data_IF_729897332425
#
_entry.id   IF_729897332425
#
_cell.length_a   1.000
_cell.length_b   1.000
_cell.length_c   1.000
_cell.angle_alpha   90.00
_cell.angle_beta   90.00
_cell.angle_gamma   90.00
#
_symmetry.space_group_name_H-M   'P 1'
#
loop_
_entity.id
_entity.type
_entity.pdbx_description
1 polymer ?
#
# COMPACT_ATOMS: atom_id res chain seq x y z
N UNK A 1 41.39 3.63 22.15
CA UNK A 1 39.09 4.08 21.87
C UNK A 1 38.48 1.83 21.97
N UNK A 2 38.33 1.75 23.23
CA UNK A 2 38.32 0.16 23.29
C UNK A 2 37.43 -0.26 24.51
N UNK A 3 35.85 0.53 24.33
CA UNK A 3 35.16 -0.08 25.44
C UNK A 3 33.50 -0.51 24.58
N UNK A 4 34.01 -0.64 23.67
CA UNK A 4 32.17 -1.39 22.79
C UNK A 4 32.67 -2.51 21.78
N UNK A 5 32.87 -3.51 22.54
CA UNK A 5 33.01 -4.84 22.04
C UNK A 5 33.31 -6.20 23.49
N UNK A 6 32.69 -6.03 24.47
CA UNK A 6 32.30 -6.42 25.66
C UNK A 6 30.99 -6.55 26.33
N UNK A 7 30.44 -6.59 25.71
CA UNK A 7 28.86 -6.76 26.26
C UNK A 7 27.99 -7.83 25.49
N UNK A 8 28.38 -8.53 24.84
CA UNK A 8 27.99 -9.73 24.12
C UNK A 8 28.00 -11.14 24.33
N UNK A 9 28.59 -11.36 25.18
CA UNK A 9 29.15 -12.65 25.97
C UNK A 9 28.58 -13.13 26.79
N UNK A 10 27.35 -12.75 27.62
CA UNK A 10 26.66 -12.52 29.12
C UNK A 10 24.97 -12.90 28.28
N UNK A 11 24.76 -13.73 27.03
CA UNK A 11 23.29 -14.12 27.44
C UNK A 11 23.14 -15.60 27.96
N UNK A 12 22.65 -15.91 28.76
CA UNK A 12 22.60 -17.31 29.46
C UNK A 12 21.84 -18.17 29.01
N UNK A 13 22.30 -19.16 28.20
CA UNK A 13 21.38 -20.10 27.31
C UNK A 13 20.83 -21.33 27.79
N UNK A 14 21.61 -21.62 29.33
CA UNK A 14 21.27 -22.87 30.29
C UNK A 14 19.70 -23.02 30.19
N UNK A 15 18.93 -22.29 30.66
CA UNK A 15 17.63 -22.42 31.01
C UNK A 15 16.76 -22.99 29.72
N UNK A 16 17.18 -23.15 28.45
CA UNK A 16 16.60 -24.05 27.32
C UNK A 16 16.65 -25.58 27.48
N UNK A 17 16.60 -26.00 28.68
CA UNK A 17 16.25 -27.52 28.39
C UNK A 17 14.98 -28.61 29.07
N UNK A 18 14.48 -27.57 30.57
CA UNK A 18 14.03 -28.44 31.24
C UNK A 18 12.30 -28.25 31.49
N UNK A 19 12.02 -28.22 30.87
CA UNK A 19 10.15 -27.56 30.76
C UNK A 19 9.39 -28.30 30.16
N UNK A 20 9.11 -29.48 30.03
CA UNK A 20 8.32 -30.87 29.39
C UNK A 20 7.07 -31.21 29.89
N UNK A 21 5.72 -30.99 29.32
CA UNK A 21 4.72 -31.21 29.80
C UNK A 21 3.94 -29.78 30.65
N UNK A 22 3.12 -29.61 30.63
CA UNK A 22 2.14 -28.92 31.44
C UNK A 22 2.01 -27.49 31.56
N UNK A 23 2.86 -26.41 30.33
CA UNK A 23 2.83 -24.82 30.46
C UNK A 23 1.34 -25.07 30.11
N UNK A 24 0.44 -24.32 30.69
CA UNK A 24 -0.50 -23.73 30.75
C UNK A 24 -0.73 -22.87 29.10
N UNK A 25 -1.76 -23.44 28.08
CA UNK A 25 -2.09 -22.30 26.85
C UNK A 25 -1.70 -20.51 27.38
N UNK A 26 -2.67 -19.79 28.71
CA UNK A 26 -2.35 -18.68 28.81
C UNK A 26 -1.09 -18.28 29.41
N UNK A 27 0.28 -18.84 30.05
CA UNK A 27 1.88 -18.89 29.81
C UNK A 27 2.15 -18.99 28.79
N UNK A 28 1.83 -19.86 27.84
CA UNK A 28 2.81 -19.83 26.49
C UNK A 28 2.33 -18.46 25.54
N UNK A 29 0.84 -18.14 25.82
CA UNK A 29 0.40 -16.82 25.04
C UNK A 29 1.31 -15.38 25.57
N UNK A 30 1.35 -15.43 27.09
CA UNK A 30 1.93 -15.05 27.59
C UNK A 30 3.49 -14.18 27.58
N UNK A 31 4.08 -15.36 27.20
CA UNK A 31 5.55 -15.89 27.08
C UNK A 31 5.80 -15.10 25.12
N UNK A 32 4.69 -15.41 24.36
CA UNK A 32 4.54 -15.28 22.83
C UNK A 32 4.31 -13.78 23.03
N UNK A 33 3.47 -12.83 23.83
CA UNK A 33 3.27 -11.70 23.84
C UNK A 33 4.71 -10.84 24.35
N UNK A 34 5.08 -11.32 25.56
CA UNK A 34 6.62 -10.64 25.60
C UNK A 34 7.72 -10.58 24.40
N UNK A 35 7.92 -11.61 24.14
CA UNK A 35 8.83 -11.80 22.56
C UNK A 35 7.90 -10.80 21.52
N UNK A 36 7.39 -10.73 21.07
CA UNK A 36 6.86 -9.27 20.42
C UNK A 36 7.30 -8.40 20.75
N UNK A 37 6.65 -7.74 22.26
CA UNK A 37 6.97 -6.49 22.49
C UNK A 37 8.36 -6.00 22.38
N UNK A 38 9.23 -6.80 22.86
CA UNK A 38 10.44 -6.70 22.89
C UNK A 38 10.75 -6.70 21.43
N UNK A 39 10.23 -7.56 20.49
CA UNK A 39 10.93 -7.21 18.65
C UNK A 39 10.45 -6.07 18.50
N UNK A 40 9.16 -5.55 18.50
CA UNK A 40 8.60 -4.77 18.43
C UNK A 40 9.58 -3.33 18.34
N UNK A 41 10.47 -3.37 19.75
CA UNK A 41 11.05 -2.29 20.76
C UNK A 41 12.54 -2.49 19.87
N UNK A 42 12.65 -3.44 19.07
CA UNK A 42 14.03 -3.84 18.47
C UNK A 42 13.56 -3.10 17.29
N UNK A 43 12.61 -2.93 16.98
CA UNK A 43 12.41 -2.20 15.39
C UNK A 43 11.94 -0.61 15.65
N UNK A 44 11.55 -0.17 17.11
CA UNK A 44 11.70 1.21 17.52
C UNK A 44 13.23 1.68 17.17
N UNK A 45 14.03 1.23 17.80
CA UNK A 45 15.53 1.54 17.91
C UNK A 45 16.16 1.52 16.56
N UNK A 46 15.83 0.13 15.71
CA UNK A 46 16.55 0.47 14.18
C UNK A 46 15.98 1.89 13.67
N UNK A 47 14.38 2.48 13.91
CA UNK A 47 14.01 3.40 13.17
C UNK A 47 13.41 3.26 11.93
N UNK A 48 12.35 4.03 11.80
CA UNK A 48 11.50 3.94 10.60
C UNK A 48 12.19 4.27 9.54
N UNK A 49 13.20 5.39 9.42
CA UNK A 49 13.67 5.90 8.54
C UNK A 49 14.55 4.36 7.42
N UNK A 50 15.43 3.77 8.47
CA UNK A 50 16.03 2.50 8.01
C UNK A 50 15.51 1.41 7.76
N UNK A 51 14.46 1.01 8.63
CA UNK A 51 13.78 0.22 8.35
C UNK A 51 13.27 0.86 6.86
N UNK A 52 12.29 1.50 6.34
CA UNK A 52 12.07 2.12 5.17
C UNK A 52 13.28 1.68 3.43
N UNK A 53 14.47 2.45 4.37
CA UNK A 53 15.29 2.00 3.34
C UNK A 53 15.94 0.65 2.95
N UNK A 54 16.20 -0.22 3.96
CA UNK A 54 15.90 -1.63 3.69
C UNK A 54 15.18 -2.25 2.86
N UNK A 55 13.84 -2.33 3.82
CA UNK A 55 12.54 -3.13 3.48
C UNK A 55 11.79 -2.40 2.18
N UNK A 56 12.38 -1.71 2.11
CA UNK A 56 11.31 -0.60 1.07
C UNK A 56 9.91 -0.65 1.21
N UNK A 57 9.58 -1.20 2.58
CA UNK A 57 7.88 -0.61 3.09
C UNK A 57 7.79 0.79 3.57
N UNK A 58 7.07 1.27 2.87
CA UNK A 58 6.50 2.47 3.16
C UNK A 58 6.64 2.82 4.32
N UNK A 59 7.32 3.73 4.93
CA UNK A 59 7.32 4.52 6.44
C UNK A 59 5.96 4.69 7.01
N UNK A 60 4.58 5.20 6.51
CA UNK A 60 3.24 4.61 7.11
C UNK A 60 2.66 3.71 7.56
N UNK A 61 3.12 2.70 7.09
CA UNK A 61 2.86 1.11 6.79
C UNK A 61 3.87 0.38 8.44
N UNK A 62 5.13 1.33 8.73
CA UNK A 62 5.99 0.58 9.29
C UNK A 62 5.82 1.49 11.12
N UNK A 63 5.32 2.69 10.75
CA UNK A 63 4.37 3.16 11.85
C UNK A 63 2.78 2.49 12.05
N UNK A 64 2.47 1.79 11.36
CA UNK A 64 1.36 1.13 11.53
C UNK A 64 1.32 -0.30 12.16
N UNK A 65 2.90 -0.92 12.02
CA UNK A 65 3.31 -2.18 12.36
C UNK A 65 3.62 -2.07 14.19
N UNK A 66 4.29 -0.95 14.23
CA UNK A 66 5.01 -0.14 15.69
C UNK A 66 4.03 -0.13 16.33
N UNK A 67 3.12 0.90 16.37
CA UNK A 67 2.36 1.65 17.12
C UNK A 67 1.04 0.48 16.65
N UNK A 68 0.80 -1.18 16.32
CA UNK A 68 -0.32 -1.55 16.10
C UNK A 68 -1.79 -1.54 15.84
N UNK A 69 -1.55 -0.19 15.15
CA UNK A 69 -2.58 0.41 14.70
C UNK A 69 -3.52 -0.48 13.24
N UNK A 70 -4.04 -1.85 13.46
CA UNK A 70 -4.50 -2.64 12.78
C UNK A 70 -5.47 -2.52 11.82
N UNK A 71 -6.37 -1.32 12.03
CA UNK A 71 -7.55 -0.97 11.07
C UNK A 71 -6.56 -0.11 9.84
N UNK A 72 -5.45 0.26 10.05
CA UNK A 72 -4.70 0.76 8.67
C UNK A 72 -3.85 0.04 7.52
N UNK A 73 -4.19 -1.21 7.93
CA UNK A 73 -3.56 -2.44 7.23
C UNK A 73 -4.63 -3.62 6.75
N UNK A 74 -4.53 -3.87 5.44
CA UNK A 74 -5.02 -5.15 4.87
C UNK A 74 -4.74 -6.52 5.20
N UNK A 75 -5.06 -7.85 5.75
CA UNK A 75 -4.84 -8.50 6.04
C UNK A 75 -3.62 -9.03 5.27
N UNK A 76 -3.82 -9.02 3.96
CA UNK A 76 -2.64 -9.42 2.89
C UNK A 76 -1.36 -8.49 3.27
N UNK A 77 -1.90 -7.06 3.13
CA UNK A 77 -0.61 -6.52 3.20
C UNK A 77 0.18 -6.63 4.93
N UNK A 78 -0.88 -6.69 6.05
CA UNK A 78 -0.02 -6.96 6.88
C UNK A 78 0.77 -8.45 7.17
N UNK A 79 0.29 -9.25 6.87
CA UNK A 79 0.93 -10.51 6.65
C UNK A 79 2.59 -10.62 5.77
N UNK A 80 2.55 -10.03 4.95
CA UNK A 80 2.98 -9.49 3.74
C UNK A 80 4.42 -9.06 4.29
N UNK A 81 3.88 -7.69 4.60
CA UNK A 81 4.90 -6.90 5.74
C UNK A 81 6.03 -7.27 6.75
N UNK A 82 4.68 -8.12 7.68
CA UNK A 82 5.51 -8.70 8.72
C UNK A 82 6.87 -9.99 8.19
N UNK A 83 6.13 -10.87 6.87
CA UNK A 83 6.98 -11.50 6.73
C UNK A 83 8.56 -11.25 5.94
N UNK A 84 8.85 -9.52 5.67
CA UNK A 84 9.42 -8.98 5.31
C UNK A 84 10.76 -8.67 6.17
N UNK A 85 9.97 -8.76 7.77
CA UNK A 85 10.70 -7.68 8.59
C UNK A 85 11.18 -8.90 9.77
N UNK A 86 10.37 -9.89 9.50
CA UNK A 86 10.88 -11.49 10.16
C UNK A 86 12.27 -11.47 9.34
N UNK A 87 12.06 -11.61 7.78
CA UNK A 87 13.38 -11.85 7.30
C UNK A 87 14.05 -11.25 7.04
N UNK A 88 13.90 -9.62 7.33
CA UNK A 88 15.31 -8.86 7.25
C UNK A 88 16.14 -8.28 8.58
N UNK A 89 15.33 -8.85 9.66
CA UNK A 89 16.06 -8.66 10.94
C UNK A 89 15.79 -9.61 12.09
N UNK A 90 15.53 -11.28 11.63
CA UNK A 90 15.78 -12.47 12.04
C UNK A 90 14.67 -12.38 13.38
N UNK A 91 14.01 -11.74 13.37
CA UNK A 91 12.98 -11.46 14.64
C UNK A 91 11.22 -11.91 14.36
N UNK A 92 10.94 -12.88 15.46
CA UNK A 92 9.70 -13.37 15.39
C UNK A 92 8.49 -12.48 15.75
N UNK A 93 7.49 -12.21 14.75
CA UNK A 93 6.68 -11.34 15.17
C UNK A 93 5.18 -11.86 14.70
N UNK A 94 5.24 -13.10 14.76
CA UNK A 94 3.82 -14.48 14.50
C UNK A 94 2.89 -13.93 15.18
N UNK A 95 3.19 -13.56 16.48
CA UNK A 95 2.47 -12.93 17.44
C UNK A 95 1.19 -11.36 17.10
N UNK A 96 2.49 -11.09 16.09
CA UNK A 96 1.62 -9.73 15.92
C UNK A 96 0.41 -10.07 14.70
N UNK A 97 0.53 -11.24 14.20
CA UNK A 97 0.03 -11.73 13.20
C UNK A 97 -1.47 -12.33 13.80
N UNK A 98 -0.94 -13.05 14.50
CA UNK A 98 -2.08 -13.55 16.04
C UNK A 98 -3.38 -12.58 16.27
N UNK A 99 -2.36 -11.18 16.86
CA UNK A 99 -3.85 -10.43 17.82
C UNK A 99 -4.03 -9.48 16.21
N UNK A 100 -3.57 -9.32 14.73
CA UNK A 100 -4.18 -8.70 14.03
C UNK A 100 -5.63 -9.61 13.27
N UNK A 101 -5.55 -10.81 13.22
CA UNK A 101 -6.14 -11.50 12.55
C UNK A 101 -7.63 -11.98 13.94
N UNK A 102 -7.24 -11.98 15.24
CA UNK A 102 -8.21 -11.95 16.13
C UNK A 102 -8.87 -10.67 15.60
N UNK A 103 -7.94 -9.33 15.84
CA UNK A 103 -9.14 -8.33 15.83
C UNK A 103 -9.85 -7.92 14.27
N UNK A 104 -9.21 -8.72 13.07
CA UNK A 104 -10.19 -8.63 11.95
C UNK A 104 -11.32 -9.76 12.44
N UNK A 105 -11.22 -10.66 12.81
CA UNK A 105 -12.74 -11.79 13.09
C UNK A 105 -13.50 -10.86 14.50
N UNK A 106 -13.00 -10.37 14.64
CA UNK A 106 -13.80 -9.56 15.89
C UNK A 106 -14.60 -8.10 14.94
N UNK A 107 -14.40 -7.41 14.23
CA UNK A 107 -15.04 -6.88 13.29
C UNK A 107 -15.84 -7.51 11.64
N UNK A 108 -15.60 -8.75 12.14
CA UNK A 108 -16.47 -10.01 10.88
C UNK A 108 -17.70 -10.13 11.69
N UNK A 109 -17.74 -10.94 12.94
CA UNK A 109 -18.34 -11.61 13.52
C UNK A 109 -19.63 -10.52 14.07
N UNK A 110 -20.07 -9.12 14.22
CA UNK A 110 -20.88 -8.54 14.86
C UNK A 110 -22.33 -8.45 13.62
N UNK A 111 -22.37 -9.50 13.02
CA UNK A 111 -23.07 -9.62 11.81
C UNK A 111 -24.22 -10.66 11.32
N UNK A 112 -24.18 -11.45 12.71
CA UNK A 112 -25.55 -12.71 12.36
C UNK A 112 -25.85 -13.12 13.76
N UNK A 113 -27.20 -12.83 13.72
CA UNK A 113 -28.27 -13.53 15.03
C UNK A 113 -29.42 -12.92 13.56
N UNK A 114 -30.67 -14.20 13.78
CA UNK A 114 -30.41 -15.77 14.30
C UNK A 114 -31.41 -16.62 13.61
N UNK A 115 -31.15 -17.84 13.64
CA UNK A 115 -32.70 -18.60 13.59
C UNK A 115 -32.71 -19.99 14.86
N UNK A 116 -33.37 -20.26 14.66
CA UNK A 116 -34.03 -20.72 16.37
C UNK A 116 -33.71 -22.24 16.45
N UNK A 117 -33.53 -22.44 18.30
CA UNK A 117 -33.92 -23.65 19.06
C UNK A 117 -33.91 -24.91 18.49
N UNK A 118 -33.55 -25.27 19.24
CA UNK A 118 -33.80 -26.41 20.37
C UNK A 118 -32.68 -27.04 21.04
N UNK A 119 -33.04 -27.93 22.39
CA UNK A 119 -33.30 -28.41 23.53
C UNK A 119 -31.71 -29.34 23.43
N UNK A 120 -30.99 -29.98 24.38
CA UNK A 120 -29.94 -30.68 24.49
C UNK A 120 -30.12 -31.83 24.88
N UNK A 121 -28.97 -32.91 24.25
CA UNK A 121 -28.33 -34.15 25.08
C UNK A 121 -27.25 -34.74 24.67
N UNK A 122 -26.66 -35.29 25.37
CA UNK A 122 -25.24 -35.73 25.59
C UNK A 122 -24.95 -36.90 23.68
N UNK A 123 -23.58 -36.97 23.68
CA UNK A 123 -22.94 -37.61 23.81
C UNK A 123 -21.03 -37.86 23.13
N UNK A 124 -19.77 -37.74 23.77
CA UNK A 124 -19.05 -38.22 23.42
C UNK A 124 -18.09 -38.18 21.88
N UNK A 125 -17.24 -37.44 21.94
CA UNK A 125 -15.41 -37.80 22.05
C UNK A 125 -15.19 -37.73 20.29
N UNK A 126 -14.43 -36.93 20.20
CA UNK A 126 -12.94 -37.32 19.38
C UNK A 126 -12.74 -36.46 18.13
N UNK A 127 -11.56 -36.35 17.63
CA UNK A 127 -11.29 -34.90 16.77
C UNK A 127 -11.07 -34.82 15.36
N UNK A 128 -11.45 -34.20 14.48
CA UNK A 128 -10.46 -34.21 13.07
C UNK A 128 -9.37 -32.80 13.05
N UNK A 129 -8.68 -32.71 12.19
CA UNK A 129 -7.34 -31.73 12.12
C UNK A 129 -7.74 -30.79 11.35
N UNK A 130 -7.13 -29.84 12.15
CA UNK A 130 -6.91 -28.18 11.33
C UNK A 130 -5.66 -28.60 9.67
N UNK A 131 -6.46 -28.81 8.94
CA UNK A 131 -5.41 -29.12 7.55
C UNK A 131 -5.37 -27.33 6.97
N UNK A 132 -4.92 -26.72 7.07
CA UNK A 132 -4.61 -25.26 6.57
C UNK A 132 -4.26 -25.62 4.85
N UNK A 133 -5.02 -25.96 4.15
CA UNK A 133 -4.35 -25.72 2.80
C UNK A 133 -4.33 -24.32 2.02
N UNK A 134 -3.16 -24.22 1.77
CA UNK A 134 -1.94 -23.13 1.11
C UNK A 134 -1.71 -23.22 -0.47
N UNK A 135 -3.36 -22.77 -1.25
CA UNK A 135 -3.04 -22.77 -2.98
C UNK A 135 -2.02 -21.32 -2.83
N UNK A 136 -1.01 -21.24 -2.82
CA UNK A 136 -0.49 -20.11 -3.85
C UNK A 136 -0.64 -20.18 -5.05
N UNK A 137 -1.75 -19.01 -5.69
CA UNK A 137 -1.96 -19.07 -6.87
C UNK A 137 -0.16 -18.28 -7.68
N UNK A 138 0.51 -19.17 -7.37
CA UNK A 138 1.43 -18.33 -8.43
C UNK A 138 0.76 -18.21 -10.13
N UNK A 139 0.84 -17.07 -10.32
CA UNK A 139 0.21 -16.34 -11.79
C UNK A 139 1.02 -15.43 -12.21
N UNK A 140 1.46 -15.26 -13.44
CA UNK A 140 2.10 -14.08 -14.28
C UNK A 140 2.12 -12.74 -13.73
N UNK A 141 3.75 -12.32 -13.39
CA UNK A 141 4.72 -11.44 -13.49
C UNK A 141 4.63 -10.79 -14.65
N UNK A 142 3.61 -10.43 -15.68
CA UNK A 142 3.62 -10.12 -16.89
C UNK A 142 4.69 -8.76 -16.99
N UNK A 143 5.97 -8.87 -17.52
CA UNK A 143 6.37 -7.74 -17.61
C UNK A 143 6.50 -6.78 -18.26
N UNK A 144 5.48 -6.25 -18.11
CA UNK A 144 5.00 -4.66 -19.34
C UNK A 144 6.46 -3.97 -19.03
N UNK A 145 7.56 -4.22 -19.93
CA UNK A 145 8.55 -2.86 -20.06
C UNK A 145 7.84 -1.69 -20.63
N UNK A 146 7.65 -0.61 -19.91
CA UNK A 146 7.61 0.72 -19.59
C UNK A 146 9.29 1.59 -20.10
N UNK A 147 9.65 1.98 -21.20
CA UNK A 147 11.28 2.37 -21.43
C UNK A 147 11.65 3.72 -20.76
N UNK A 148 12.79 3.06 -19.64
CA UNK A 148 12.96 3.64 -18.71
C UNK A 148 13.87 4.63 -19.30
N UNK A 149 13.96 6.21 -19.54
CA UNK A 149 14.99 7.07 -20.43
C UNK A 149 16.03 7.32 -19.23
N UNK A 150 16.78 6.38 -19.20
CA UNK A 150 17.59 6.61 -18.22
C UNK A 150 19.49 6.55 -18.64
N UNK A 151 19.30 6.47 -19.71
CA UNK A 151 20.75 6.52 -20.31
C UNK A 151 21.58 7.24 -20.60
N UNK A 152 21.14 8.54 -20.66
CA UNK A 152 22.10 9.96 -20.51
C UNK A 152 23.05 9.95 -19.41
N UNK A 153 22.45 9.31 -18.06
CA UNK A 153 22.97 9.69 -16.91
C UNK A 153 24.05 8.76 -16.54
N UNK A 154 24.13 7.62 -17.06
CA UNK A 154 25.11 6.88 -17.21
C UNK A 154 25.94 6.86 -17.53
N UNK A 155 26.18 7.28 -18.70
CA UNK A 155 27.68 8.26 -20.24
C UNK A 155 27.93 9.53 -19.22
N UNK A 156 27.33 10.21 -18.78
CA UNK A 156 27.86 11.49 -18.25
C UNK A 156 28.78 11.21 -16.39
N UNK A 157 27.92 10.34 -16.06
CA UNK A 157 28.75 9.77 -14.71
C UNK A 157 30.09 9.26 -14.90
N UNK A 158 30.06 7.97 -16.26
CA UNK A 158 31.38 7.78 -16.98
C UNK A 158 32.66 8.45 -17.12
N UNK A 159 32.18 9.62 -17.80
CA UNK A 159 33.15 10.23 -18.57
C UNK A 159 33.65 11.28 -17.17
N UNK A 160 32.71 11.32 -15.92
CA UNK A 160 33.20 11.89 -14.89
C UNK A 160 34.44 11.28 -14.00
N UNK A 161 34.24 9.77 -13.86
CA UNK A 161 34.84 9.06 -13.42
C UNK A 161 36.43 8.69 -13.98
N UNK A 162 36.27 8.73 -15.72
CA UNK A 162 37.71 9.06 -16.55
C UNK A 162 38.21 10.36 -16.26
N UNK A 163 37.75 11.33 -16.11
CA UNK A 163 38.59 12.31 -15.93
C UNK A 163 38.54 12.65 -14.35
N UNK A 164 38.45 12.26 -13.48
CA UNK A 164 39.07 11.96 -12.13
C UNK A 164 40.13 10.84 -12.23
N UNK A 165 40.32 9.89 -13.10
CA UNK A 165 41.19 8.85 -12.98
C UNK A 165 42.15 9.63 -13.90
N UNK A 166 42.26 10.61 -14.84
CA UNK A 166 43.22 11.25 -15.73
C UNK A 166 43.99 12.13 -14.41
N UNK A 167 43.00 13.08 -13.37
CA UNK A 167 43.15 14.09 -12.58
C UNK A 167 44.39 12.99 -11.42
N UNK A 168 44.47 11.86 -11.37
CA UNK A 168 44.66 11.10 -9.93
C UNK A 168 46.04 10.73 -11.08
N UNK A 169 45.87 10.15 -12.35
CA UNK A 169 47.14 10.13 -12.81
C UNK A 169 47.98 11.39 -13.25
N UNK A 170 47.41 12.13 -13.47
CA UNK A 170 48.65 13.42 -13.41
C UNK A 170 48.82 13.66 -12.06
N UNK A 171 48.04 13.60 -11.59
CA UNK A 171 48.71 14.20 -9.90
C UNK A 171 50.06 12.94 -9.07
N UNK A 172 49.84 12.06 -9.79
CA UNK A 172 50.82 10.94 -9.21
C UNK A 172 51.99 10.99 -10.27
N UNK A 173 52.10 11.50 -11.43
CA UNK A 173 53.25 11.42 -12.55
C UNK A 173 54.49 12.43 -11.97
N UNK A 174 54.66 13.19 -11.38
CA UNK A 174 55.25 13.88 -10.74
C UNK A 174 56.92 13.17 -9.97
N UNK A 175 56.35 11.87 -9.74
CA UNK A 175 57.76 11.28 -9.95
C UNK A 175 58.18 9.98 -10.51
N UNK A 176 58.70 10.63 -11.54
CA UNK A 176 59.83 10.19 -12.26
C UNK A 176 60.49 10.05 -13.24
N UNK A 177 61.55 11.23 -13.91
CA UNK A 177 62.89 11.34 -15.03
C UNK A 177 62.89 9.38 -14.97
N UNK A 178 64.06 9.28 -15.80
CA UNK A 178 64.70 9.49 -16.83
C UNK A 178 64.83 8.35 -18.10
N UNK A 179 65.15 8.59 -19.08
CA UNK A 179 65.52 7.73 -20.20
C UNK A 179 64.83 7.06 -20.93
N UNK A 180 65.01 6.20 -22.44
CA UNK A 180 65.98 6.64 -23.26
C UNK A 180 64.70 6.41 -24.44
N UNK A 181 64.61 7.25 -25.81
CA UNK A 181 64.68 6.53 -27.33
C UNK A 181 64.10 5.35 -27.43
N UNK A 182 63.88 4.95 -28.85
CA UNK A 182 63.60 6.13 -30.24
C UNK A 182 62.46 5.25 -30.97
N UNK A 183 62.04 6.04 -31.84
CA UNK A 183 61.46 6.13 -33.26
C UNK A 183 59.99 6.63 -33.85
N UNK A 184 59.89 6.56 -35.14
CA UNK A 184 58.91 7.28 -35.93
C UNK A 184 57.48 5.91 -35.69
N UNK A 185 56.41 6.51 -36.34
CA UNK A 185 56.18 7.20 -37.34
C UNK A 185 54.74 8.00 -37.37
N UNK A 186 54.17 8.87 -38.19
CA UNK A 186 53.17 9.71 -38.22
C UNK A 186 52.49 9.63 -39.90
N UNK A 187 51.31 10.06 -40.65
CA UNK A 187 50.33 10.81 -39.94
C UNK A 187 49.08 10.02 -40.19
N UNK A 188 48.48 10.39 -39.73
CA UNK A 188 46.76 10.86 -40.46
C UNK A 188 46.29 9.00 -41.27
N UNK A 189 44.95 9.66 -40.92
CA UNK A 189 43.67 10.11 -41.60
C UNK A 189 42.43 10.50 -41.23
N UNK A 190 42.21 11.14 -41.10
CA UNK A 190 40.06 11.16 -40.43
C UNK A 190 39.36 11.05 -41.92
N UNK A 191 38.16 10.76 -41.86
CA UNK A 191 37.36 11.24 -42.40
C UNK A 191 35.53 10.79 -42.27
N UNK A 192 34.90 11.66 -41.67
CA UNK A 192 33.59 11.78 -41.85
C UNK A 192 33.38 12.67 -43.38
N UNK A 193 32.58 12.77 -43.91
CA UNK A 193 30.83 12.87 -43.17
C UNK A 193 30.22 11.78 -44.21
N UNK A 194 28.95 11.24 -43.95
CA UNK A 194 27.64 11.99 -43.74
C UNK A 194 26.89 12.66 -45.24
N UNK A 195 25.75 12.63 -45.21
CA UNK A 195 24.65 13.13 -45.88
C UNK A 195 23.62 11.68 -46.69
N UNK A 196 22.46 11.78 -46.91
CA UNK A 196 21.49 12.62 -46.77
C UNK A 196 19.98 11.67 -46.79
N UNK A 197 19.26 13.07 -46.62
CA UNK A 197 17.94 13.15 -47.02
C UNK A 197 16.48 11.83 -46.73
N UNK A 198 15.41 12.10 -46.76
CA UNK A 198 14.17 11.33 -46.12
C UNK A 198 13.35 11.76 -47.33
N UNK A 199 11.89 12.12 -47.59
CA UNK A 199 10.76 11.69 -46.88
C UNK A 199 9.49 10.83 -48.05
N UNK A 200 8.19 11.26 -46.82
CA UNK A 200 6.98 11.25 -47.12
C UNK A 200 6.08 10.26 -47.67
N UNK A 201 4.90 10.13 -47.52
CA UNK A 201 3.34 10.43 -47.29
C UNK A 201 2.29 9.79 -46.66
N UNK A 202 1.71 10.36 -45.55
CA UNK A 202 0.16 11.11 -45.27
C UNK A 202 -0.93 10.28 -45.42
N UNK A 203 -1.82 11.14 -45.38
CA UNK A 203 -3.45 11.02 -45.98
C UNK A 203 -4.32 9.88 -45.45
N UNK A 204 -5.82 9.54 -45.30
CA UNK A 204 -6.62 10.64 -45.07
C UNK A 204 -7.75 10.02 -44.66
N UNK A 205 -8.56 10.69 -43.68
CA UNK A 205 -9.67 10.78 -43.02
C UNK A 205 -11.05 10.13 -43.36
N UNK A 206 -12.23 10.39 -42.36
CA UNK A 206 -13.77 10.11 -42.51
C UNK A 206 -14.64 9.63 -43.13
N UNK A 207 -16.08 9.86 -43.02
CA UNK A 207 -17.09 10.34 -41.79
C UNK A 207 -17.59 9.06 -41.44
N UNK A 208 -18.77 9.89 -40.56
CA UNK A 208 -19.77 9.31 -39.90
C UNK A 208 -21.18 9.47 -40.74
N UNK A 209 -22.46 8.70 -40.25
CA UNK A 209 -23.30 8.89 -39.40
C UNK A 209 -23.72 7.62 -38.50
N UNK A 210 -24.65 7.58 -38.23
CA UNK A 210 -26.21 8.18 -37.71
C UNK A 210 -27.14 8.13 -36.18
N UNK A 211 -27.99 8.93 -35.30
CA UNK A 211 -28.81 8.54 -35.00
C UNK A 211 -30.04 7.27 -34.60
N UNK A 212 -30.58 6.71 -33.65
CA UNK A 212 -31.53 6.63 -32.90
C UNK A 212 -31.72 6.44 -31.79
N UNK A 213 -33.40 6.26 -30.99
CA UNK A 213 -33.55 6.08 -30.08
C UNK A 213 -34.80 4.98 -29.62
N UNK A 214 -35.10 3.85 -28.94
CA UNK A 214 -36.43 3.69 -28.59
C UNK A 214 -36.20 3.18 -26.97
N UNK A 215 -37.37 3.31 -25.99
CA UNK A 215 -37.41 2.67 -24.69
C UNK A 215 -38.42 1.59 -24.43
N UNK A 216 -38.92 0.94 -23.37
CA UNK A 216 -39.40 -0.03 -23.02
C UNK A 216 -39.09 -1.47 -23.08
N UNK A 217 -39.60 -2.18 -22.12
CA UNK A 217 -40.21 -2.22 -20.63
C UNK A 217 -39.82 -3.20 -19.57
N UNK A 218 -39.82 -2.85 -18.22
CA UNK A 218 -39.88 -3.44 -17.34
C UNK A 218 -39.38 -5.19 -17.13
N UNK A 219 -38.51 -5.11 -16.07
CA UNK A 219 -39.68 -5.78 -15.25
C UNK A 219 -39.52 -5.29 -13.62
N UNK A 220 -40.02 -5.76 -12.23
CA UNK A 220 -40.24 -5.45 -10.86
C UNK A 220 -39.62 -5.68 -10.21
N UNK A 221 -39.04 -5.66 -9.32
CA UNK A 221 -39.37 -6.43 -7.72
C UNK A 221 -38.82 -5.20 -6.59
N UNK A 222 -39.41 -4.76 -5.69
CA UNK A 222 -39.17 -3.66 -4.39
C UNK A 222 -38.37 -2.68 -4.54
N UNK A 223 -39.24 -1.34 -4.25
CA UNK A 223 -38.20 -0.53 -4.16
C UNK A 223 -39.27 0.70 -3.26
N UNK A 224 -39.04 0.52 -1.75
CA UNK A 224 -39.88 1.57 -0.68
C UNK A 224 -39.56 2.84 -1.25
N UNK A 225 -40.79 4.09 -1.88
CA UNK A 225 -40.15 5.09 -1.73
C UNK A 225 -39.57 6.14 -0.77
N UNK A 226 -38.39 6.15 -0.98
CA UNK A 226 -37.45 6.89 0.01
C UNK A 226 -37.75 8.21 -0.21
N UNK A 227 -38.19 8.96 0.41
CA UNK A 227 -38.09 10.79 0.14
C UNK A 227 -36.30 10.97 -0.20
N UNK A 228 -35.94 11.26 -1.04
CA UNK A 228 -35.30 11.72 -1.30
C UNK A 228 -34.38 13.08 -1.10
N UNK A 229 -33.65 13.62 0.29
CA UNK A 229 -33.18 14.73 0.57
C UNK A 229 -32.78 15.23 -0.25
N UNK A 230 -32.46 16.56 -1.28
CA UNK A 230 -31.19 16.56 -1.84
C UNK A 230 -29.80 16.51 -1.10
N UNK A 231 -30.04 17.30 0.31
CA UNK A 231 -28.69 17.35 1.18
C UNK A 231 -28.70 15.45 1.25
N UNK A 232 -29.31 14.47 1.14
CA UNK A 232 -28.77 13.19 1.07
C UNK A 232 -27.75 12.83 0.28
N UNK A 233 -26.55 12.36 0.79
CA UNK A 233 -25.57 11.49 -0.11
C UNK A 233 -25.45 10.14 0.36
N UNK A 234 -25.87 9.34 -0.48
CA UNK A 234 -25.88 7.78 -0.43
C UNK A 234 -24.62 7.09 -0.50
N UNK A 235 -24.04 6.49 0.19
CA UNK A 235 -22.72 6.00 0.16
C UNK A 235 -23.14 4.55 -0.26
N UNK A 236 -22.35 3.84 -0.98
CA UNK A 236 -23.36 2.80 -1.67
C UNK A 236 -22.22 1.79 -0.95
N UNK A 237 -21.03 1.11 -0.22
CA UNK A 237 -20.23 0.60 -0.62
C UNK A 237 -20.51 -1.09 -1.60
N UNK A 238 -19.47 -1.22 -2.48
CA UNK A 238 -19.60 -2.36 -3.12
C UNK A 238 -18.73 -3.56 -2.30
N UNK A 239 -17.54 -3.28 -1.46
CA UNK A 239 -17.07 -4.06 0.04
C UNK A 239 -17.07 -3.13 1.08
N UNK A 240 -16.66 -3.34 2.12
CA UNK A 240 -16.29 -3.12 3.20
C UNK A 240 -14.80 -1.89 2.85
N UNK A 241 -15.69 -0.13 3.02
CA UNK A 241 -14.66 1.14 2.42
C UNK A 241 -14.41 1.63 3.81
N UNK A 242 -12.98 1.88 4.01
CA UNK A 242 -12.96 3.34 5.07
C UNK A 242 -13.42 4.51 3.97
N UNK A 243 -13.90 5.45 4.93
CA UNK A 243 -14.67 6.70 4.71
C UNK A 243 -13.90 7.74 5.56
N UNK A 244 -13.63 8.60 5.40
CA UNK A 244 -12.86 10.02 5.88
C UNK A 244 -13.84 11.38 5.36
N UNK A 245 -15.01 11.83 6.29
CA UNK A 245 -15.87 13.19 5.52
C UNK A 245 -15.52 14.21 6.52
N UNK A 246 -14.95 14.72 6.50
CA UNK A 246 -14.68 16.56 6.86
C UNK A 246 -15.69 17.04 6.72
N UNK A 247 -16.02 17.50 7.71
CA UNK A 247 -17.24 18.96 7.27
C UNK A 247 -16.65 20.05 7.73
N UNK A 248 -16.33 21.01 6.32
CA UNK A 248 -15.78 22.41 6.26
C UNK A 248 -16.36 23.56 6.83
N UNK A 249 -17.70 23.53 7.05
CA UNK A 249 -18.44 24.68 7.86
C UNK A 249 -18.83 24.33 9.29
N UNK A 250 -18.77 23.24 9.99
CA UNK A 250 -18.74 22.81 11.09
C UNK A 250 -17.71 21.64 11.50
N UNK A 251 -16.55 21.78 11.57
CA UNK A 251 -15.58 20.66 11.47
C UNK A 251 -15.78 19.20 12.96
N UNK A 252 -16.51 19.93 13.62
CA UNK A 252 -16.87 19.11 14.67
C UNK A 252 -17.80 17.56 14.56
N UNK A 253 -18.48 18.01 13.34
CA UNK A 253 -19.14 16.53 12.81
C UNK A 253 -18.34 15.98 11.58
N UNK A 254 -17.22 16.08 11.68
CA UNK A 254 -16.22 15.52 10.70
C UNK A 254 -15.91 13.96 11.84
N UNK A 255 -15.87 12.94 10.44
CA UNK A 255 -15.71 11.55 11.06
C UNK A 255 -14.65 10.62 10.31
N UNK A 256 -14.30 9.31 10.53
CA UNK A 256 -13.60 8.67 10.00
C UNK A 256 -14.09 7.34 10.10
N UNK A 257 -14.82 6.49 9.43
CA UNK A 257 -15.24 4.91 9.91
C UNK A 257 -15.53 3.93 8.39
N UNK A 258 -14.95 3.31 8.51
CA UNK A 258 -15.22 1.77 7.52
C UNK A 258 -17.27 1.88 7.18
N UNK A 259 -17.20 1.58 6.15
CA UNK A 259 -18.94 1.22 5.98
C UNK A 259 -18.90 0.03 5.26
N UNK A 260 -20.11 -0.99 5.88
CA UNK A 260 -20.15 -2.46 5.02
C UNK A 260 -21.58 -2.03 4.70
N UNK A 261 -22.09 -1.38 4.62
CA UNK A 261 -23.44 -1.41 3.98
C UNK A 261 -24.29 0.32 3.27
N UNK A 262 -24.97 0.26 2.76
CA UNK A 262 -25.75 1.62 1.94
C UNK A 262 -25.65 2.27 3.47
N UNK A 263 -25.23 3.72 3.65
CA UNK A 263 -24.99 4.79 4.37
C UNK A 263 -25.38 6.24 3.85
N UNK A 264 -26.46 6.72 4.71
CA UNK A 264 -27.02 8.07 4.11
C UNK A 264 -26.19 9.35 4.70
N UNK A 265 -25.65 9.57 4.32
CA UNK A 265 -25.05 10.69 4.49
C UNK A 265 -25.56 12.04 4.58
N UNK A 266 -26.30 12.55 5.78
CA UNK A 266 -27.09 14.05 5.65
C UNK A 266 -26.13 15.11 5.72
N UNK A 267 -25.85 15.74 4.93
CA UNK A 267 -24.65 17.10 4.67
C UNK A 267 -25.78 18.31 5.15
N UNK A 268 -26.79 18.08 5.30
CA UNK A 268 -27.16 19.73 6.56
C UNK A 268 -27.38 20.79 5.64
N UNK A 269 -26.96 20.86 4.27
CA UNK A 269 -26.49 22.61 3.79
C UNK A 269 -24.87 22.84 3.85
N UNK A 270 -24.27 21.89 4.72
CA UNK A 270 -23.25 22.22 4.50
C UNK A 270 -22.09 21.54 3.35
N UNK A 271 -20.76 22.68 3.27
CA UNK A 271 -19.82 21.86 2.09
C UNK A 271 -18.95 20.88 2.75
N UNK A 272 -18.56 19.50 2.05
CA UNK A 272 -18.09 18.31 3.10
C UNK A 272 -16.84 17.61 2.01
N UNK A 273 -16.09 17.84 2.74
CA UNK A 273 -14.72 17.09 2.12
C UNK A 273 -14.95 15.49 2.61
N UNK A 274 -15.19 14.66 1.74
CA UNK A 274 -15.18 13.48 1.18
C UNK A 274 -13.85 12.60 0.63
N UNK A 275 -13.11 11.11 1.53
CA UNK A 275 -12.50 10.67 1.16
C UNK A 275 -12.30 9.14 1.22
N UNK A 276 -12.29 8.26 0.18
CA UNK A 276 -12.71 6.63 0.00
C UNK A 276 -11.29 6.27 -0.18
N UNK A 277 -11.36 4.92 0.39
CA UNK A 277 -9.57 4.10 0.33
C UNK A 277 -9.72 3.59 -0.57
N UNK A 278 -11.02 3.08 -1.62
CA UNK A 278 -10.89 2.82 -3.35
C UNK A 278 -11.93 2.81 -3.30
N UNK A 279 -12.37 2.77 -5.09
CA UNK A 279 -13.00 3.64 -5.95
C UNK A 279 -13.90 1.84 -5.99
N UNK A 280 -14.42 1.19 -5.32
CA UNK A 280 -15.44 -0.45 -4.90
C UNK A 280 -16.22 0.49 -4.12
N UNK A 281 -17.63 1.27 -5.01
CA UNK A 281 -18.67 1.95 -4.54
C UNK A 281 -19.69 2.53 -5.28
N UNK A 282 -20.64 2.50 -5.26
CA UNK A 282 -22.11 4.19 -5.88
C UNK A 282 -21.74 5.11 -5.06
N UNK A 283 -21.91 6.17 -5.57
CA UNK A 283 -21.97 7.29 -4.83
C UNK A 283 -23.58 7.57 -5.65
N UNK A 284 -24.56 7.91 -4.72
CA UNK A 284 -25.67 8.92 -5.52
C UNK A 284 -26.31 10.21 -4.09
N UNK A 285 -26.68 11.21 -5.47
CA UNK A 285 -26.74 12.53 -4.62
C UNK A 285 -28.00 13.16 -6.41
N UNK A 286 -28.82 14.55 -5.55
CA UNK A 286 -29.64 14.41 -6.38
C UNK A 286 -29.57 13.62 -7.47
N UNK A 287 -30.31 12.84 -7.79
CA UNK A 287 -30.57 11.92 -9.12
C UNK A 287 -29.53 11.93 -10.05
N UNK A 288 -27.98 12.16 -9.10
CA UNK A 288 -26.79 11.77 -10.16
C UNK A 288 -26.03 10.71 -9.60
N UNK A 289 -26.03 9.42 -9.91
CA UNK A 289 -25.28 7.90 -9.99
C UNK A 289 -23.69 8.11 -10.36
N UNK A 290 -22.97 7.86 -9.58
CA UNK A 290 -21.77 7.79 -9.95
C UNK A 290 -20.90 6.67 -9.26
N UNK A 291 -20.40 5.79 -10.06
CA UNK A 291 -20.67 4.10 -9.79
C UNK A 291 -19.14 4.21 -10.42
N UNK A 292 -18.28 3.74 -9.38
CA UNK A 292 -16.65 3.12 -9.41
C UNK A 292 -16.39 1.76 -9.50
N UNK A 293 -15.43 1.05 -9.77
CA UNK A 293 -15.21 -0.29 -9.53
C UNK A 293 -13.42 -0.30 -9.90
N UNK A 294 -12.63 0.32 -9.15
CA UNK A 294 -11.11 0.41 -8.78
C UNK A 294 -10.93 0.56 -7.53
N UNK A 295 -9.38 -0.02 -7.35
CA UNK A 295 -8.89 -0.12 -5.79
C UNK A 295 -7.97 1.60 -5.85
N UNK A 296 -8.47 2.32 -6.39
CA UNK A 296 -7.78 3.40 -6.23
C UNK A 296 -8.57 5.01 -5.27
N UNK A 297 -7.89 5.21 -4.46
CA UNK A 297 -8.23 6.41 -3.12
C UNK A 297 -9.42 7.42 -4.43
N UNK A 298 -10.24 7.31 -3.76
CA UNK A 298 -11.15 8.59 -4.44
C UNK A 298 -11.42 9.68 -3.29
N UNK A 299 -11.92 10.81 -4.03
CA UNK A 299 -11.78 11.84 -3.23
C UNK A 299 -12.93 13.38 -4.19
N UNK A 300 -13.49 13.67 -3.14
CA UNK A 300 -15.20 14.14 -3.33
C UNK A 300 -15.23 15.70 -2.59
N UNK A 301 -15.62 17.15 -3.27
CA UNK A 301 -16.20 17.87 -2.68
C UNK A 301 -17.96 18.17 -2.83
N UNK A 302 -18.43 17.93 -1.76
CA UNK A 302 -19.77 18.22 -1.96
C UNK A 302 -19.99 19.93 -1.66
N UNK A 303 -21.12 20.61 -2.61
CA UNK A 303 -21.69 21.51 -2.63
C UNK A 303 -22.78 21.71 -2.36
N UNK A 304 -23.57 22.06 -1.50
CA UNK A 304 -25.36 21.93 -1.81
C UNK A 304 -25.45 21.77 -3.38
N UNK A 305 -25.01 23.52 -3.72
CA UNK A 305 -26.10 23.65 -5.05
C UNK A 305 -25.45 23.57 -6.42
N UNK A 306 -24.28 21.99 -5.80
CA UNK A 306 -23.41 21.93 -7.04
C UNK A 306 -23.58 19.95 -6.94
N UNK A 307 -23.74 19.36 -5.89
CA UNK A 307 -24.09 17.85 -5.91
C UNK A 307 -22.19 17.59 -5.50
N UNK A 308 -21.49 16.17 -5.72
CA UNK A 308 -20.36 15.81 -5.70
C UNK A 308 -19.41 16.07 -6.87
N UNK A 309 -18.47 16.90 -6.74
CA UNK A 309 -17.39 16.78 -7.46
C UNK A 309 -16.00 16.26 -7.21
N UNK A 310 -16.01 15.13 -7.74
CA UNK A 310 -14.69 14.63 -7.91
C UNK A 310 -13.20 15.08 -7.82
N UNK A 311 -12.57 15.14 -6.86
CA UNK A 311 -11.24 16.05 -6.83
C UNK A 311 -9.87 15.52 -6.38
N UNK A 312 -8.62 16.16 -6.56
CA UNK A 312 -7.47 15.66 -6.69
C UNK A 312 -6.83 15.74 -5.54
N UNK A 313 -5.71 15.03 -5.24
CA UNK A 313 -5.23 15.18 -3.62
C UNK A 313 -4.40 16.29 -3.41
N UNK A 314 -4.02 17.16 -4.38
CA UNK A 314 -3.78 18.47 -4.47
C UNK A 314 -5.02 19.30 -3.44
N UNK A 315 -5.78 19.68 -4.38
CA UNK A 315 -7.36 20.08 -3.97
C UNK A 315 -7.70 19.54 -3.06
N UNK A 316 -8.00 18.62 -2.61
CA UNK A 316 -8.44 18.04 -1.27
C UNK A 316 -7.87 18.66 -0.13
N UNK A 317 -6.15 18.25 0.07
CA UNK A 317 -5.37 18.87 1.17
C UNK A 317 -5.47 20.55 0.88
N UNK A 318 -5.24 21.47 -0.53
CA UNK A 318 -5.74 22.68 0.14
C UNK A 318 -6.97 23.05 0.59
N UNK A 319 -8.20 22.15 0.67
CA UNK A 319 -9.38 22.59 0.84
C UNK A 319 -9.77 22.31 3.03
N UNK A 320 -8.18 21.39 2.94
CA UNK A 320 -8.35 21.15 4.69
C UNK A 320 -7.78 22.21 6.02
N UNK A 321 -7.32 23.06 4.92
CA UNK A 321 -6.89 24.30 5.59
C UNK A 321 -7.31 25.05 6.51
#
# INVERSE_FOLDING_TARGET
>A
MEQNKKSLENLDLSDVQNISKDISGAALEELSLKNLDKNLQILREIGVAEICKATKIASKNIHSILEKRYESLSRVHARGFIQILEREYKIDLSAWVKEFDKVCVFKEGVGEEQKQETSPEETAKKPLKVELDYSINQANTSLSKKSSKWKPFVIVLGVVVIILAVVIIQNSSSLKEEREQESAIKPDTKNSPFNEVSPTEEKKLEPTPKLEEKHKEQDKQGKEAIKENPNTIYIIPKRDIWVEVIDLDEKKNSFQKVFKKSYPLEAKNHRLLLRFGHGHLILKNNHQEQDYNDSKTRRFLYEPNKGLTLINEAQYKALQQ
#
